data_IF_260316293815
#
_entry.id   IF_260316293815
#
_cell.length_a   1.000
_cell.length_b   1.000
_cell.length_c   1.000
_cell.angle_alpha   90.00
_cell.angle_beta   90.00
_cell.angle_gamma   90.00
#
_symmetry.space_group_name_H-M   'P 1'
#
loop_
_entity.id
_entity.type
_entity.pdbx_description
1 polymer ?
#
# COMPACT_ATOMS: atom_id res chain seq x y z
N UNK A 1 11.87 0.04 -0.58
CA UNK A 1 11.20 -0.74 -1.23
C UNK A 1 11.21 -0.72 -3.20
N UNK A 2 11.65 -1.86 -3.70
CA UNK A 2 12.23 -2.04 -4.68
C UNK A 2 11.47 -2.61 -5.57
N UNK A 3 9.81 -2.19 -6.20
CA UNK A 3 9.11 -2.40 -7.10
C UNK A 3 9.75 -1.58 -8.38
N UNK A 4 10.29 -2.08 -8.73
CA UNK A 4 11.41 -1.65 -10.04
C UNK A 4 10.80 -1.79 -11.05
N UNK A 5 9.97 -3.25 -11.37
CA UNK A 5 9.96 -3.08 -13.17
C UNK A 5 8.45 -3.23 -13.51
N UNK A 6 7.64 -2.88 -12.97
CA UNK A 6 6.09 -3.50 -13.77
C UNK A 6 5.39 -1.94 -13.73
N UNK A 7 4.80 -1.17 -14.38
CA UNK A 7 3.70 -0.47 -14.50
C UNK A 7 2.64 -0.58 -13.34
N UNK A 8 3.04 0.36 -12.13
CA UNK A 8 2.83 0.40 -10.93
C UNK A 8 1.33 0.08 -11.15
N UNK A 9 0.25 -0.41 -11.00
CA UNK A 9 -1.21 -0.94 -10.88
C UNK A 9 -1.15 -0.43 -8.96
N UNK A 10 -1.97 0.74 -8.85
CA UNK A 10 -2.16 0.79 -7.20
C UNK A 10 -3.04 -0.37 -6.29
N UNK A 11 -3.91 -1.13 -7.61
CA UNK A 11 -4.59 -1.86 -7.44
C UNK A 11 -3.70 -3.27 -6.94
N UNK A 12 -2.91 -3.80 -7.79
CA UNK A 12 -1.84 -5.07 -7.65
C UNK A 12 -1.36 -5.21 -6.35
N UNK A 13 -0.62 -3.53 -6.31
CA UNK A 13 0.22 -2.88 -5.14
C UNK A 13 -0.49 -3.45 -3.93
N UNK A 14 -1.48 -2.21 -3.90
CA UNK A 14 -2.18 -2.56 -2.33
C UNK A 14 -2.32 -4.51 -2.25
N UNK A 15 -3.23 -4.88 -3.56
CA UNK A 15 -3.88 -6.48 -3.10
C UNK A 15 -2.30 -6.80 -2.31
N UNK A 16 -1.18 -7.01 -3.41
CA UNK A 16 0.08 -8.41 -2.90
C UNK A 16 0.34 -7.37 -1.22
N UNK A 17 0.34 -6.45 -1.04
CA UNK A 17 0.86 -5.74 0.56
C UNK A 17 -0.26 -6.31 1.38
N UNK A 18 -1.65 -6.22 1.24
CA UNK A 18 -3.11 -6.74 2.18
C UNK A 18 -2.56 -8.46 2.42
N UNK A 19 -2.19 -8.95 1.36
CA UNK A 19 -2.14 -10.38 1.59
C UNK A 19 -0.50 -11.06 2.30
N UNK A 20 0.00 -10.32 2.73
CA UNK A 20 1.06 -10.22 3.33
C UNK A 20 1.41 -10.35 4.98
N UNK A 21 0.21 -9.09 5.52
CA UNK A 21 0.05 -9.25 6.72
C UNK A 21 -1.23 -9.06 7.04
N UNK A 22 -1.86 -9.78 8.40
CA UNK A 22 -3.25 -9.58 8.72
C UNK A 22 -3.34 -7.93 8.83
N UNK A 23 -2.39 -7.19 9.20
CA UNK A 23 -2.64 -5.50 9.47
C UNK A 23 -2.58 -4.67 8.63
N UNK A 24 -2.42 -5.10 7.37
CA UNK A 24 -2.39 -4.65 6.84
C UNK A 24 -3.87 -3.76 5.65
N UNK A 25 -4.87 -4.55 5.31
CA UNK A 25 -6.23 -4.25 4.88
C UNK A 25 -6.96 -3.31 6.59
N UNK A 26 -6.42 -3.68 7.80
CA UNK A 26 -7.07 -3.12 9.13
C UNK A 26 -6.36 -1.43 8.71
N UNK A 27 -5.36 -1.54 8.47
CA UNK A 27 -4.34 -0.18 8.76
C UNK A 27 -4.79 0.85 7.97
N UNK A 28 -4.33 0.71 6.55
CA UNK A 28 -4.90 1.07 5.28
C UNK A 28 -5.76 0.55 4.66
N UNK A 29 -7.13 0.68 4.84
CA UNK A 29 -7.84 -0.23 3.80
C UNK A 29 -8.29 0.73 2.70
N UNK A 30 -7.60 2.43 2.96
CA UNK A 30 -7.49 2.72 1.71
C UNK A 30 -7.05 2.37 0.76
N UNK A 31 -6.29 1.69 0.63
CA UNK A 31 -4.77 1.03 -0.10
C UNK A 31 -3.79 2.20 -0.10
N UNK A 32 -2.83 1.80 -1.08
CA UNK A 32 -1.68 2.42 -1.34
C UNK A 32 -1.73 3.34 -2.84
N UNK A 33 -1.47 4.69 -2.84
CA UNK A 33 -1.28 5.21 -4.02
C UNK A 33 0.04 5.15 -4.84
N UNK A 34 0.41 5.10 -6.07
CA UNK A 34 1.41 4.91 -6.60
C UNK A 34 1.82 6.10 -7.94
N UNK A 35 2.98 6.53 -7.59
CA UNK A 35 3.20 7.92 -8.85
C UNK A 35 4.56 7.27 -9.06
N UNK A 36 4.17 7.24 -10.79
CA UNK A 36 5.61 6.79 -11.69
C UNK A 36 7.17 7.72 -11.13
N UNK A 37 8.28 7.17 -11.19
CA UNK A 37 9.36 8.52 -11.27
C UNK A 37 8.84 9.67 -11.78
N UNK A 38 9.34 11.07 -11.18
CA UNK A 38 9.10 12.24 -10.91
C UNK A 38 10.03 12.97 -10.31
N UNK A 39 10.78 14.30 -10.94
CA UNK A 39 11.83 14.93 -10.30
C UNK A 39 11.28 15.20 -9.37
N UNK A 40 11.86 15.17 -8.42
CA UNK A 40 12.00 15.47 -6.30
C UNK A 40 12.41 16.88 -5.85
N UNK A 41 11.60 17.16 -5.79
CA UNK A 41 11.90 18.90 -5.35
C UNK A 41 10.91 19.84 -6.21
N UNK A 42 9.79 19.32 -7.36
CA UNK A 42 9.17 19.87 -8.29
C UNK A 42 7.66 20.29 -7.84
N UNK A 43 7.27 21.47 -8.33
CA UNK A 43 6.06 21.89 -7.88
C UNK A 43 4.64 20.53 -8.71
N UNK A 44 5.01 19.56 -9.75
CA UNK A 44 4.58 18.89 -10.08
C UNK A 44 4.58 17.66 -9.39
N UNK A 45 5.48 16.72 -8.67
CA UNK A 45 5.44 15.84 -8.12
C UNK A 45 4.65 16.30 -6.78
N UNK A 46 4.60 17.38 -6.27
CA UNK A 46 3.53 18.26 -4.81
C UNK A 46 2.26 17.75 -5.76
N UNK A 47 1.71 19.02 -6.47
CA UNK A 47 0.74 18.75 -7.27
C UNK A 47 0.03 16.94 -7.50
N UNK A 48 0.94 16.15 -8.39
CA UNK A 48 0.27 14.78 -8.33
C UNK A 48 0.19 14.10 -6.74
N UNK A 49 1.35 14.02 -5.75
CA UNK A 49 1.07 13.17 -4.88
C UNK A 49 -0.08 14.10 -3.57
N UNK A 50 -0.56 15.08 -3.62
CA UNK A 50 -1.68 16.50 -3.39
C UNK A 50 -2.71 15.64 -4.00
N UNK A 51 -3.13 15.42 -5.26
CA UNK A 51 -3.92 14.51 -5.66
C UNK A 51 -4.31 13.47 -5.37
N UNK A 52 -3.61 12.50 -5.14
CA UNK A 52 -3.76 11.17 -4.68
C UNK A 52 -4.08 11.25 -3.25
N UNK A 53 -3.66 11.93 -2.50
CA UNK A 53 -4.02 12.16 -0.90
C UNK A 53 -5.09 12.22 -1.02
N UNK A 54 -6.13 13.16 -1.71
CA UNK A 54 -7.59 13.15 -1.51
C UNK A 54 -7.94 11.55 -1.42
N UNK A 55 -7.82 10.34 -1.95
CA UNK A 55 -7.97 9.40 -1.71
C UNK A 55 -7.03 8.42 -1.12
N UNK A 56 -6.14 8.58 -0.84
CA UNK A 56 -5.13 7.69 0.05
C UNK A 56 -4.44 8.25 0.38
N UNK A 57 -4.16 7.39 1.85
CA UNK A 57 -3.00 8.76 3.17
C UNK A 57 -1.71 8.13 3.12
N UNK A 58 -1.14 6.99 2.40
CA UNK A 58 -0.16 6.19 2.05
C UNK A 58 0.32 6.46 -0.29
N UNK A 59 1.51 7.29 -0.34
CA UNK A 59 1.43 7.56 -1.98
C UNK A 59 3.00 7.21 -1.83
N UNK A 60 3.13 5.72 -2.59
CA UNK A 60 5.10 5.51 -3.23
C UNK A 60 5.26 6.77 -4.64
N UNK A 61 5.65 6.84 -4.18
CA UNK A 61 7.24 7.23 -5.39
C UNK A 61 7.83 6.84 -5.88
N UNK A 62 7.53 6.33 -7.15
CA UNK A 62 8.61 5.24 -8.13
C UNK A 62 10.00 5.59 -8.16
N UNK A 63 10.97 4.61 -7.46
CA UNK A 63 12.25 4.75 -7.27
C UNK A 63 12.69 5.86 -6.32
N UNK A 64 12.08 6.51 -5.54
CA UNK A 64 12.48 7.84 -4.42
C UNK A 64 11.45 6.39 -2.86
N UNK A 65 10.49 6.54 -2.80
CA UNK A 65 10.05 6.23 -1.09
C UNK A 65 8.86 6.09 -1.02
N UNK A 66 7.79 6.18 -0.03
CA UNK A 66 6.43 6.47 0.53
C UNK A 66 6.30 7.42 1.16
N UNK A 67 5.41 8.34 0.86
CA UNK A 67 4.78 9.18 1.65
C UNK A 67 3.56 9.14 2.35
N UNK A 68 3.68 9.39 3.69
CA UNK A 68 2.38 8.94 4.20
C UNK A 68 1.84 10.72 5.12
N UNK A 69 0.64 10.17 5.27
CA UNK A 69 -0.20 11.36 6.28
C UNK A 69 -1.23 10.58 7.14
N UNK A 70 -1.44 11.12 8.24
CA UNK A 70 -2.30 10.85 9.33
C UNK A 70 -2.06 12.07 10.36
N UNK A 71 -3.38 11.99 11.27
CA UNK A 71 -3.47 13.18 12.00
C UNK A 71 -2.39 13.20 12.91
N UNK A 72 -1.61 12.29 13.59
CA UNK A 72 -0.62 12.31 14.19
C UNK A 72 0.97 11.46 13.85
N UNK A 73 2.20 12.14 14.35
CA UNK A 73 3.36 11.26 13.57
C UNK A 73 3.61 9.75 14.12
N UNK A 74 2.91 9.56 15.43
CA UNK A 74 3.03 7.95 15.68
C UNK A 74 1.87 7.22 14.42
N UNK A 75 0.97 7.99 14.13
CA UNK A 75 -0.15 7.39 13.40
C UNK A 75 0.31 7.13 11.48
N UNK A 76 1.23 7.71 11.28
CA UNK A 76 1.72 8.36 9.95
C UNK A 76 3.00 7.16 10.14
N UNK A 77 3.74 7.25 11.35
CA UNK A 77 4.82 6.49 10.95
C UNK A 77 4.63 4.73 11.16
N UNK A 78 3.18 4.53 12.13
CA UNK A 78 2.71 2.87 12.04
C UNK A 78 2.34 2.70 10.69
N UNK A 79 1.88 3.64 10.04
CA UNK A 79 1.18 3.62 8.34
C UNK A 79 2.35 2.92 7.52
N UNK A 80 3.33 3.81 7.50
CA UNK A 80 4.52 3.57 6.91
C UNK A 80 5.31 2.26 7.30
N UNK A 81 5.32 2.09 8.58
CA UNK A 81 5.28 0.86 9.00
C UNK A 81 5.21 -0.52 8.52
N UNK A 82 3.70 -0.19 8.69
CA UNK A 82 3.22 -1.86 8.18
C UNK A 82 3.31 -1.41 6.47
N UNK A 83 3.54 -1.19 6.06
CA UNK A 83 3.60 -1.08 4.37
C UNK A 83 5.12 -1.60 4.46
N UNK A 84 6.18 -0.49 4.89
CA UNK A 84 7.57 -1.21 4.74
C UNK A 84 7.70 -2.75 5.10
N UNK A 85 6.89 -3.27 6.27
CA UNK A 85 6.70 -4.48 6.47
C UNK A 85 6.14 -5.53 5.75
N UNK A 86 4.85 -5.32 5.20
CA UNK A 86 4.48 -5.81 4.40
C UNK A 86 4.97 -6.57 3.03
N UNK A 87 5.97 -4.90 2.17
CA UNK A 87 6.64 -5.42 1.34
C UNK A 87 8.01 -5.89 1.24
N UNK A 88 9.13 -5.71 2.96
CA UNK A 88 9.61 -7.06 2.89
C UNK A 88 9.54 -8.11 3.03
N UNK A 89 8.11 -8.43 3.52
CA UNK A 89 7.66 -10.33 3.37
C UNK A 89 7.53 -10.31 2.01
N UNK A 90 6.99 -9.43 1.12
CA UNK A 90 6.81 -9.96 0.17
C UNK A 90 8.22 -10.22 -0.93
N UNK A 91 9.43 -9.04 -0.64
CA UNK A 91 10.38 -9.26 -0.86
C UNK A 91 11.24 -10.34 -0.70
N UNK A 92 10.95 -10.99 0.42
CA UNK A 92 11.76 -12.36 0.53
C UNK A 92 10.85 -13.68 0.64
N UNK A 93 9.93 -13.49 -0.22
CA UNK A 93 9.34 -14.26 -0.03
C UNK A 93 8.77 -14.58 -1.47
N UNK A 94 9.29 -13.61 -2.30
CA UNK A 94 9.14 -13.43 -4.09
C UNK A 94 9.80 -14.35 -4.94
N UNK A 95 10.64 -15.24 -3.94
CA UNK A 95 11.57 -16.45 -4.68
C UNK A 95 11.23 -17.49 -4.18
N UNK A 96 10.76 -17.78 -3.63
CA UNK A 96 9.81 -19.18 -2.72
C UNK A 96 9.19 -19.84 -4.33
N UNK A 97 9.14 -21.12 -4.22
CA UNK A 97 8.35 -21.76 -5.16
C UNK A 97 6.73 -22.02 -4.63
N UNK A 98 6.66 -21.96 -3.40
CA UNK A 98 5.07 -21.65 -2.94
C UNK A 98 5.28 -20.73 -1.78
N UNK A 99 4.69 -19.95 -1.76
CA UNK A 99 4.39 -19.14 -0.56
C UNK A 99 2.50 -19.11 -0.33
N UNK A 100 2.37 -19.13 1.24
CA UNK A 100 0.95 -18.57 1.68
C UNK A 100 1.20 -17.51 1.72
N UNK A 101 -0.42 -17.01 1.51
CA UNK A 101 -1.27 -15.51 1.24
C UNK A 101 -2.44 -15.20 2.01
N UNK A 102 -2.94 -14.49 2.64
CA UNK A 102 -4.13 -14.30 2.91
C UNK A 102 -5.01 -13.90 1.99
N UNK A 103 -5.98 -14.94 1.50
CA UNK A 103 -6.95 -14.87 0.56
C UNK A 103 -8.18 -13.55 0.87
N UNK A 104 -8.72 -13.53 -0.43
CA UNK A 104 -9.60 -12.33 -0.90
C UNK A 104 -10.92 -12.71 0.31
N UNK A 105 -11.44 -13.89 0.12
CA UNK A 105 -12.47 -14.10 1.30
C UNK A 105 -12.25 -14.16 2.98
N UNK A 106 -10.49 -14.19 3.35
CA UNK A 106 -9.89 -13.71 4.52
C UNK A 106 -9.71 -12.16 4.31
N UNK A 107 -9.10 -11.84 4.07
CA UNK A 107 -9.42 -10.23 4.14
C UNK A 107 -10.53 -9.65 3.96
N UNK A 108 -11.61 -10.15 3.77
CA UNK A 108 -13.22 -9.35 3.78
C UNK A 108 -13.59 -9.73 5.26
N UNK A 109 -13.33 -10.76 5.62
CA UNK A 109 -13.66 -11.26 7.25
C UNK A 109 -12.69 -10.55 8.09
N UNK A 110 -11.71 -9.77 7.71
CA UNK A 110 -11.12 -9.30 8.90
C UNK A 110 -11.64 -7.80 8.85
N UNK A 111 -11.53 -7.32 7.10
CA UNK A 111 -12.33 -5.91 7.59
C UNK A 111 -13.76 -5.65 7.72
N UNK A 112 -14.30 -6.91 7.56
CA UNK A 112 -15.92 -7.23 8.47
C UNK A 112 -15.79 -6.66 10.07
N UNK A 113 -15.02 -7.88 10.48
CA UNK A 113 -14.50 -8.12 11.68
C UNK A 113 -14.45 -6.88 12.51
N UNK A 114 -13.28 -6.06 12.09
CA UNK A 114 -12.89 -4.97 12.31
C UNK A 114 -13.53 -3.68 11.84
N UNK A 115 -14.65 -3.85 11.02
CA UNK A 115 -15.46 -2.72 10.67
C UNK A 115 -15.00 -1.37 9.94
N UNK A 116 -14.03 -1.74 8.90
CA UNK A 116 -13.27 -0.94 8.40
C UNK A 116 -13.85 -0.99 6.85
N UNK A 117 -14.27 0.18 5.94
CA UNK A 117 -14.49 0.49 4.73
C UNK A 117 -13.03 0.28 4.14
N UNK A 118 -13.19 -0.73 3.36
CA UNK A 118 -11.86 -1.23 2.39
C UNK A 118 -12.01 -0.53 1.24
N UNK A 119 -11.20 -0.99 0.04
CA UNK A 119 -11.51 -0.23 -1.41
C UNK A 119 -11.92 -1.96 -1.55
N UNK A 120 -13.58 -2.29 -2.17
CA UNK A 120 -13.81 -3.52 -2.53
C UNK A 120 -12.72 -4.07 -4.25
N UNK A 121 -12.65 -3.18 -4.90
CA UNK A 121 -12.94 -3.29 -6.21
C UNK A 121 -10.91 -3.44 -6.76
N UNK A 122 -10.26 -3.82 -5.37
CA UNK A 122 -8.95 -4.07 -4.85
C UNK A 122 -8.65 -5.66 -4.69
N UNK A 123 -9.59 -6.44 -4.03
CA UNK A 123 -10.07 -7.58 -4.06
C UNK A 123 -10.28 -8.27 -5.06
N UNK A 124 -11.63 -7.77 -6.45
CA UNK A 124 -11.55 -7.90 -7.21
C UNK A 124 -11.00 -7.95 -8.34
N UNK A 125 -9.62 -9.22 -8.70
CA UNK A 125 -9.33 -9.73 -9.81
C UNK A 125 -9.87 -10.61 -10.64
#
# INVERSE_FOLDING_TARGET
MCIRDSPLDEKEVTHSLWQMCTECIVVFPDGVGVLPWMLCETNEIGEATAEKMKTFRLVIWGMHGIYGAGKTMDETFGLIETVEKAAEIYMLTSSLPRINTISDDQLKELAEYFGVKYRKDFLSC
#
